data_IF_346015663172
#
_entry.id   IF_346015663172
#
_cell.length_a   1.000
_cell.length_b   1.000
_cell.length_c   1.000
_cell.angle_alpha   90.00
_cell.angle_beta   90.00
_cell.angle_gamma   90.00
#
_symmetry.space_group_name_H-M   'P 1'
#
loop_
_entity.id
_entity.type
_entity.pdbx_description
1 polymer ?
#
# COMPACT_ATOMS: atom_id res chain seq x y z
N UNK A 1 -10.07 27.51 -25.80
CA UNK A 1 -9.84 27.82 -24.39
C UNK A 1 -9.02 26.52 -23.53
N UNK A 2 -7.54 26.71 -23.55
CA UNK A 2 -6.71 25.49 -23.12
C UNK A 2 -6.91 25.85 -21.11
N UNK A 3 -7.73 25.75 -20.88
CA UNK A 3 -7.89 25.53 -18.96
C UNK A 3 -6.61 24.18 -19.24
N UNK A 4 -5.50 24.09 -18.74
CA UNK A 4 -4.50 23.02 -17.97
C UNK A 4 -4.82 23.22 -16.33
N UNK A 5 -4.92 21.56 -16.02
CA UNK A 5 -5.23 21.62 -14.58
C UNK A 5 -3.78 21.74 -13.91
N UNK A 6 -2.66 21.54 -14.34
CA UNK A 6 -1.13 21.81 -13.93
C UNK A 6 -0.81 23.69 -12.89
N UNK A 7 -1.92 24.57 -13.87
CA UNK A 7 -1.91 25.37 -12.86
C UNK A 7 -2.82 25.62 -11.83
N UNK A 8 -3.58 25.10 -12.12
CA UNK A 8 -4.67 24.74 -10.44
C UNK A 8 -4.34 24.96 -9.20
N UNK A 9 -4.73 25.43 -8.30
CA UNK A 9 -4.31 25.86 -7.17
C UNK A 9 -4.64 24.41 -6.48
N UNK A 10 -5.58 23.46 -6.63
CA UNK A 10 -5.38 22.19 -6.03
C UNK A 10 -4.49 21.38 -5.99
N UNK A 11 -3.23 21.39 -6.87
CA UNK A 11 -2.21 20.73 -6.75
C UNK A 11 -1.61 21.03 -5.57
N UNK A 12 -1.19 22.69 -4.89
CA UNK A 12 -0.69 23.11 -4.01
C UNK A 12 -1.10 22.94 -2.77
N UNK A 13 -2.67 22.92 -3.13
CA UNK A 13 -3.13 22.63 -1.64
C UNK A 13 -3.14 20.84 -1.36
N UNK A 14 -2.92 20.18 -2.14
CA UNK A 14 -3.19 18.67 -2.18
C UNK A 14 -2.01 18.23 -1.90
N UNK A 15 -0.90 19.01 -2.39
CA UNK A 15 0.82 18.20 -1.79
C UNK A 15 1.11 19.07 -0.43
N UNK A 16 0.45 20.40 0.01
CA UNK A 16 0.46 20.54 1.55
C UNK A 16 -0.38 19.73 2.42
N UNK A 17 -1.68 19.10 2.09
CA UNK A 17 -2.21 18.15 2.53
C UNK A 17 -1.85 16.74 3.18
N UNK A 18 -0.83 16.61 2.07
CA UNK A 18 0.00 15.26 2.35
C UNK A 18 1.00 15.19 2.78
N UNK A 19 1.57 16.65 2.99
CA UNK A 19 2.61 17.08 3.10
C UNK A 19 2.43 17.10 5.31
N UNK A 20 1.41 17.21 5.68
CA UNK A 20 1.20 17.24 7.22
C UNK A 20 0.67 15.61 7.50
N UNK A 21 0.58 14.44 6.88
CA UNK A 21 0.39 13.36 7.22
C UNK A 21 1.68 12.44 7.03
N UNK A 22 2.50 11.86 8.14
CA UNK A 22 3.58 10.96 7.90
C UNK A 22 2.70 9.49 7.06
N UNK A 23 3.04 9.43 5.95
CA UNK A 23 2.35 8.68 4.83
C UNK A 23 2.94 7.46 5.24
N UNK A 24 4.20 6.81 5.82
CA UNK A 24 5.14 5.80 5.91
C UNK A 24 4.28 5.38 7.28
N UNK A 25 3.78 6.24 8.12
CA UNK A 25 3.09 5.87 9.63
C UNK A 25 1.97 5.18 9.26
N UNK A 26 1.33 5.19 8.42
CA UNK A 26 0.54 4.54 7.83
C UNK A 26 0.37 3.15 7.51
N UNK A 27 1.07 2.73 6.73
CA UNK A 27 1.97 1.67 6.51
C UNK A 27 2.44 1.25 7.71
N UNK A 28 3.19 1.63 8.73
CA UNK A 28 3.43 1.25 9.75
C UNK A 28 2.35 0.57 10.92
N UNK A 29 1.65 0.85 10.73
CA UNK A 29 0.82 0.97 11.51
C UNK A 29 -0.53 -0.32 11.24
N UNK A 30 -0.58 -0.42 9.94
CA UNK A 30 -1.39 -1.39 8.58
C UNK A 30 -0.55 -2.64 9.11
N UNK A 31 1.01 -2.69 9.16
CA UNK A 31 1.70 -3.84 9.40
C UNK A 31 1.38 -4.24 10.95
N UNK A 32 1.74 -3.67 11.56
CA UNK A 32 0.97 -3.68 12.91
C UNK A 32 0.31 -4.17 13.36
N UNK A 33 -1.19 -3.86 13.26
CA UNK A 33 -2.32 -4.48 13.34
C UNK A 33 -2.13 -5.64 12.43
N UNK A 34 -1.61 -6.20 11.45
CA UNK A 34 -1.80 -7.06 10.71
C UNK A 34 -0.91 -8.30 11.07
N UNK A 35 -0.24 -8.05 11.79
CA UNK A 35 0.99 -8.27 12.95
C UNK A 35 2.32 -9.27 12.17
N UNK A 36 2.79 -8.42 10.84
CA UNK A 36 3.19 -8.74 9.88
C UNK A 36 2.90 -9.63 9.37
N UNK A 37 2.10 -10.18 8.88
CA UNK A 37 1.19 -11.51 8.29
C UNK A 37 0.37 -11.02 7.26
N UNK A 38 0.18 -12.39 6.34
CA UNK A 38 -0.68 -11.65 5.28
C UNK A 38 -1.26 -12.99 5.24
N UNK A 39 -2.27 -13.06 4.61
CA UNK A 39 -3.10 -14.57 4.86
C UNK A 39 -4.05 -14.59 3.28
N UNK A 40 -4.15 -16.18 2.80
CA UNK A 40 -4.73 -16.06 2.00
C UNK A 40 -4.22 -15.47 0.57
N UNK A 41 -2.84 -15.66 0.16
CA UNK A 41 -2.04 -14.73 -0.30
C UNK A 41 -1.97 -15.84 -2.07
N UNK A 42 -1.84 -15.37 -3.08
CA UNK A 42 -1.56 -16.01 -4.52
C UNK A 42 -0.43 -15.17 -5.17
N UNK A 43 0.73 -15.38 -5.49
CA UNK A 43 1.75 -15.16 -5.67
C UNK A 43 1.04 -15.05 -7.71
N UNK A 44 2.96 -14.38 -8.69
CA UNK A 44 2.17 -14.26 -9.57
C UNK A 44 2.09 -15.37 -10.34
N UNK A 45 2.20 -16.76 -10.12
CA UNK A 45 2.16 -17.89 -10.98
C UNK A 45 0.69 -19.07 -10.41
N UNK A 46 0.02 -18.09 -9.33
CA UNK A 46 -1.27 -18.56 -8.94
C UNK A 46 -0.83 -19.67 -7.67
N UNK A 47 0.27 -19.46 -7.63
CA UNK A 47 0.47 -20.32 -6.45
C UNK A 47 -0.11 -19.79 -4.70
N UNK A 48 -1.12 -21.33 -4.11
CA UNK A 48 -1.80 -20.47 -3.52
C UNK A 48 -1.05 -20.60 -1.97
N UNK A 49 -0.53 -19.33 -0.97
CA UNK A 49 -0.19 -19.45 0.51
C UNK A 49 -1.35 -19.31 1.33
N UNK A 50 -1.63 -20.24 2.30
CA UNK A 50 -1.84 -20.06 3.36
C UNK A 50 -1.97 -18.65 3.96
N UNK A 51 -0.64 -18.74 4.65
CA UNK A 51 0.14 -17.20 5.15
C UNK A 51 1.40 -16.78 4.47
N UNK A 52 1.87 -15.73 4.35
CA UNK A 52 3.10 -15.13 4.63
C UNK A 52 3.85 -14.58 5.48
N UNK A 53 4.68 -14.63 5.93
CA UNK A 53 5.87 -13.88 6.98
C UNK A 53 6.43 -13.56 6.95
N UNK A 54 7.10 -12.34 7.16
CA UNK A 54 8.78 -12.10 7.67
C UNK A 54 9.34 -12.28 8.75
N UNK A 55 10.62 -12.89 8.49
CA UNK A 55 11.56 -13.28 9.06
C UNK A 55 12.54 -12.06 10.16
N UNK A 56 12.15 -10.72 9.56
CA UNK A 56 11.91 -9.41 10.07
C UNK A 56 11.46 -8.23 9.75
N UNK A 57 11.00 -7.52 10.50
CA UNK A 57 10.27 -6.67 10.56
C UNK A 57 10.78 -5.39 9.11
N UNK A 58 9.60 -6.02 8.11
CA UNK A 58 9.66 -4.74 6.80
C UNK A 58 9.81 -3.16 7.84
N UNK A 59 10.17 -2.52 7.15
CA UNK A 59 10.33 -1.02 7.24
C UNK A 59 9.75 -0.69 5.72
N UNK A 60 8.67 -0.04 5.94
CA UNK A 60 7.52 0.66 4.48
C UNK A 60 8.11 2.35 4.29
N UNK A 61 8.67 1.90 2.98
CA UNK A 61 9.20 3.37 2.19
C UNK A 61 7.89 3.43 1.06
N UNK A 62 7.31 4.79 1.13
CA UNK A 62 6.91 5.50 0.11
C UNK A 62 7.30 5.42 -1.30
N UNK A 63 6.90 4.82 -2.82
CA UNK A 63 7.72 4.62 -3.62
C UNK A 63 6.73 5.22 -4.80
N UNK A 64 5.45 5.80 -4.49
CA UNK A 64 4.30 6.58 -5.08
C UNK A 64 2.90 6.90 -3.99
N UNK A 65 1.87 7.92 -4.55
CA UNK A 65 0.67 8.00 -4.06
C UNK A 65 0.06 8.63 -5.41
N UNK A 66 -1.19 8.62 -5.03
CA UNK A 66 -2.06 8.50 -6.11
C UNK A 66 -3.65 9.08 -5.33
N UNK A 67 -4.28 10.13 -6.09
CA UNK A 67 -5.27 10.59 -5.48
C UNK A 67 -6.52 10.37 -6.53
N UNK A 68 -7.46 9.37 -6.10
CA UNK A 68 -8.88 9.49 -7.39
C UNK A 68 -10.25 9.79 -7.10
N UNK A 69 -10.97 9.86 -7.58
CA UNK A 69 -12.14 10.61 -7.29
C UNK A 69 -13.36 9.17 -8.10
N UNK A 70 -14.34 8.60 -8.02
CA UNK A 70 -15.02 7.66 -8.31
C UNK A 70 -16.59 8.30 -8.20
N UNK A 71 -17.20 8.87 -8.86
CA UNK A 71 -18.35 9.51 -9.19
C UNK A 71 -19.69 7.92 -8.56
N UNK A 72 -20.64 8.42 -8.08
CA UNK A 72 -21.51 7.50 -8.02
C UNK A 72 -22.79 8.32 -7.42
N UNK A 73 -24.28 7.44 -7.05
CA UNK A 73 -25.53 7.77 -7.56
C UNK A 73 -25.66 8.48 -6.34
N UNK A 74 -24.90 8.67 -5.07
CA UNK A 74 -25.28 9.56 -3.88
C UNK A 74 -23.95 11.04 -4.21
N UNK A 75 -22.67 10.78 -4.87
CA UNK A 75 -22.56 11.90 -5.32
C UNK A 75 -20.67 11.12 -4.88
N UNK A 76 -19.74 12.30 -4.97
CA UNK A 76 -18.11 11.87 -5.46
C UNK A 76 -17.95 10.67 -3.99
N UNK A 77 -16.84 9.50 -4.08
CA UNK A 77 -16.13 9.07 -3.46
C UNK A 77 -14.85 9.21 -3.90
N UNK A 78 -14.11 9.94 -2.95
CA UNK A 78 -12.85 10.06 -2.61
C UNK A 78 -11.63 8.68 -1.97
N UNK A 79 -10.75 8.95 -2.76
CA UNK A 79 -9.74 7.67 -2.26
C UNK A 79 -8.11 8.43 -2.35
N UNK A 80 -7.47 7.90 -1.76
CA UNK A 80 -6.03 8.15 -1.88
C UNK A 80 -5.17 6.64 -2.01
N UNK A 81 -4.51 6.60 -2.80
CA UNK A 81 -3.39 5.16 -3.08
C UNK A 81 -2.35 5.60 -2.97
N UNK A 82 -1.46 4.67 -2.21
CA UNK A 82 -0.19 4.77 -1.78
C UNK A 82 0.70 3.36 -1.67
N UNK A 83 2.14 3.46 -2.46
CA UNK A 83 2.46 2.02 -3.14
C UNK A 83 3.33 2.56 -1.98
N UNK A 84 3.97 1.30 -1.48
CA UNK A 84 5.32 1.00 -0.28
C UNK A 84 6.39 0.22 -1.06
N UNK A 85 7.69 0.02 -0.80
CA UNK A 85 8.62 -0.78 -0.50
C UNK A 85 8.57 -1.37 0.62
N UNK A 86 8.67 -2.86 0.90
CA UNK A 86 8.74 -3.67 2.30
C UNK A 86 10.04 -3.32 2.17
N UNK A 87 11.09 -3.09 2.95
CA UNK A 87 13.07 -2.90 3.32
C UNK A 87 13.18 -3.81 4.34
N UNK A 88 13.86 -4.93 4.41
CA UNK A 88 14.22 -5.35 5.69
C UNK A 88 15.53 -4.85 5.96
N UNK A 89 16.37 -4.19 5.52
CA UNK A 89 17.25 -3.78 5.86
C UNK A 89 18.10 -2.54 4.66
N UNK A 90 18.64 -1.92 4.53
CA UNK A 90 18.55 -0.45 3.53
C UNK A 90 18.82 -1.14 2.41
N UNK A 91 19.47 -2.27 1.86
CA UNK A 91 19.71 -2.89 0.64
C UNK A 91 18.83 -4.12 0.28
N UNK A 92 17.85 -4.44 1.19
CA UNK A 92 16.85 -5.01 0.44
C UNK A 92 15.53 -4.95 0.70
N UNK A 93 14.98 -5.18 -0.47
CA UNK A 93 13.54 -4.71 -0.48
C UNK A 93 12.63 -6.37 -1.00
N UNK A 94 11.55 -6.47 0.10
CA UNK A 94 11.33 -8.18 -0.29
C UNK A 94 9.67 -7.92 -0.62
N UNK A 95 8.96 -7.29 -0.97
CA UNK A 95 7.93 -6.87 -1.80
C UNK A 95 7.68 -5.62 -1.98
N UNK A 96 5.89 -5.19 -2.05
CA UNK A 96 5.46 -3.61 -2.01
C UNK A 96 4.18 -3.95 -1.23
N UNK A 97 3.61 -3.32 -1.04
CA UNK A 97 2.38 -3.41 -0.01
C UNK A 97 1.89 -1.73 -0.82
N UNK A 98 0.32 -1.85 -1.45
CA UNK A 98 -0.48 -0.76 -2.01
C UNK A 98 -1.54 -0.61 -0.90
N UNK A 99 -1.91 0.40 -0.59
CA UNK A 99 -2.94 0.12 0.41
C UNK A 99 -3.56 1.59 -0.02
N UNK A 100 -4.93 1.58 -0.13
CA UNK A 100 -6.66 2.05 -1.35
C UNK A 100 -6.83 2.90 0.37
N UNK A 101 -7.03 4.07 0.22
CA UNK A 101 -7.76 4.94 1.95
C UNK A 101 -8.54 5.59 1.28
N UNK A 102 -10.14 5.21 2.05
CA UNK A 102 -10.78 6.45 2.52
C UNK A 102 -10.59 7.75 2.56
N UNK A 103 -11.50 8.78 2.34
CA UNK A 103 -11.31 10.82 2.86
C UNK A 103 -11.01 11.01 4.66
N UNK A 104 -11.28 9.03 4.95
CA UNK A 104 -11.37 9.52 6.32
C UNK A 104 -9.29 8.78 6.99
N UNK A 105 -8.90 8.21 5.98
CA UNK A 105 -7.66 7.46 5.87
C UNK A 105 -8.23 6.52 6.77
N UNK A 106 -9.10 5.90 6.17
CA UNK A 106 -9.40 3.91 6.30
C UNK A 106 -9.06 3.29 5.81
N UNK A 107 -8.64 2.15 5.76
CA UNK A 107 -8.02 1.25 4.49
C UNK A 107 -9.04 0.31 4.06
N UNK A 108 -9.31 0.59 2.71
CA UNK A 108 -10.70 -0.15 2.16
C UNK A 108 -10.72 -1.18 1.12
N UNK A 109 -9.03 -1.32 0.61
CA UNK A 109 -8.74 -2.14 -0.16
C UNK A 109 -6.91 -1.94 0.08
N UNK A 110 -6.41 -3.24 -0.14
CA UNK A 110 -5.54 -3.73 -0.09
C UNK A 110 -4.54 -4.68 -1.10
N UNK A 111 -3.49 -4.11 -1.99
CA UNK A 111 -2.43 -5.08 -2.17
C UNK A 111 -1.14 -5.70 -1.98
N UNK A 112 -1.00 -6.68 -2.00
CA UNK A 112 0.62 -7.64 -1.90
C UNK A 112 1.06 -8.19 -3.15
N UNK A 113 2.51 -7.40 -2.96
CA UNK A 113 3.25 -7.74 -4.17
C UNK A 113 4.45 -8.09 -3.45
N UNK A 114 4.68 -9.92 -3.15
CA UNK A 114 5.93 -10.35 -2.27
C UNK A 114 6.38 -11.30 -2.91
N UNK A 115 7.80 -11.39 -2.60
CA UNK A 115 8.81 -12.18 -3.37
C UNK A 115 8.59 -13.12 -2.32
N UNK A 116 7.99 -13.81 -2.27
CA UNK A 116 7.98 -15.34 -1.49
C UNK A 116 9.22 -16.16 -1.73
N UNK A 117 9.96 -15.90 -2.75
CA UNK A 117 11.33 -17.08 -3.02
C UNK A 117 12.55 -15.88 -2.32
N UNK A 118 12.42 -14.58 -1.62
CA UNK A 118 13.13 -14.17 -0.68
C UNK A 118 13.34 -14.59 0.29
N UNK A 119 15.03 -14.99 1.05
CA UNK A 119 15.55 -15.22 2.05
C UNK A 119 14.82 -14.88 3.28
N UNK A 120 14.11 -13.84 3.05
CA UNK A 120 13.52 -13.28 4.58
C UNK A 120 11.62 -13.21 4.92
N UNK A 121 11.77 -14.06 3.73
CA UNK A 121 10.23 -14.42 3.77
C UNK A 121 9.97 -15.89 3.88
N UNK A 122 8.93 -16.15 4.67
CA UNK A 122 8.53 -17.72 5.04
C UNK A 122 7.38 -17.90 4.62
N UNK A 123 6.66 -18.77 3.29
CA UNK A 123 5.82 -18.92 2.73
C UNK A 123 5.20 -20.01 3.12
N UNK A 124 3.70 -20.15 4.08
CA UNK A 124 3.33 -21.91 4.27
C UNK A 124 2.20 -22.16 2.86
N UNK A 125 2.51 -23.07 2.80
CA UNK A 125 1.95 -23.53 1.31
C UNK A 125 0.50 -24.00 1.91
N UNK A 126 -0.68 -23.31 1.49
CA UNK A 126 -2.04 -24.26 1.44
C UNK A 126 -1.90 -25.99 1.17
N UNK A 127 -2.13 -27.49 1.87
CA UNK A 127 -2.46 -28.33 1.44
C UNK A 127 -3.74 -28.16 1.68
N UNK A 128 -4.46 -27.93 0.47
CA UNK A 128 -6.02 -28.43 0.75
C UNK A 128 -6.01 -29.73 -0.11
#
# INVERSE_FOLDING_TARGET
>A
MTTTLKAHPIWQNLSQALAQIDLNQIARQHLQDCKFEIHGYWDENDQPYETIRFKQTPTPQLISSSIGVTPNQTGNTYWLQLRYALNISLSVTVGELLLILNDSLEVIDENWFINVQSPYVVAVIDHN
#
